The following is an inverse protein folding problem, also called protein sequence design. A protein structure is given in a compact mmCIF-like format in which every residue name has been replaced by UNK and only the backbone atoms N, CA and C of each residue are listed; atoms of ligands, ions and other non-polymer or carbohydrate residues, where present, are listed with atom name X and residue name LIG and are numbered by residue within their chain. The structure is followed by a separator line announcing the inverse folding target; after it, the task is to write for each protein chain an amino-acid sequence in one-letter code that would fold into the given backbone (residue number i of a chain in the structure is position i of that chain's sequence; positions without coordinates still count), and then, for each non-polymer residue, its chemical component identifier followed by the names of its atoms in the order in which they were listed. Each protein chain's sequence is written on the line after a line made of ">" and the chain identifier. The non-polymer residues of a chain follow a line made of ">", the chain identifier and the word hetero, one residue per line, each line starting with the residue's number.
data_IF_357673182233
#
_entry.id   IF_357673182233
#
_cell.length_a   1.000
_cell.length_b   1.000
_cell.length_c   1.000
_cell.angle_alpha   90.00
_cell.angle_beta   90.00
_cell.angle_gamma   90.00
#
_symmetry.space_group_name_H-M   'P 1'
#
loop_
_entity.id
_entity.type
_entity.pdbx_description
1 polymer ?
#
# COMPACT_ATOMS: atom_id res chain seq x y z
N UNK A 1 -22.66 23.61 -8.99
CA UNK A 1 -22.49 22.86 -9.49
C UNK A 1 -21.76 22.53 -11.05
N UNK A 2 -20.63 21.35 -11.21
CA UNK A 2 -19.44 21.93 -12.47
C UNK A 2 -19.82 21.00 -13.44
N UNK A 3 -21.27 20.68 -13.71
CA UNK A 3 -21.79 19.67 -14.66
C UNK A 3 -21.14 18.25 -15.09
N UNK A 4 -20.62 17.60 -13.83
CA UNK A 4 -20.10 16.58 -14.04
C UNK A 4 -21.11 15.80 -12.65
N UNK A 5 -21.01 14.44 -12.60
CA UNK A 5 -22.38 14.29 -12.03
C UNK A 5 -21.10 13.11 -10.90
N UNK A 6 -20.67 13.07 -9.86
CA UNK A 6 -19.61 12.36 -9.04
C UNK A 6 -20.15 12.06 -7.50
N UNK A 7 -18.79 11.51 -6.61
CA UNK A 7 -19.49 11.09 -5.19
C UNK A 7 -19.68 12.53 -4.69
N UNK A 8 -19.28 13.67 -4.89
CA UNK A 8 -19.63 14.81 -4.19
C UNK A 8 -21.31 15.39 -4.54
N UNK A 9 -22.06 15.39 -5.54
CA UNK A 9 -23.17 15.08 -5.78
C UNK A 9 -24.50 14.03 -4.97
N UNK A 10 -23.89 12.87 -4.72
CA UNK A 10 -24.32 12.00 -4.41
C UNK A 10 -24.75 12.17 -2.76
N UNK A 11 -23.28 12.59 -2.29
CA UNK A 11 -23.06 13.04 -1.04
C UNK A 11 -23.93 14.17 0.11
N UNK A 12 -23.44 15.17 -1.42
CA UNK A 12 -24.46 16.23 -0.92
C UNK A 12 -26.27 15.95 -0.75
N UNK A 13 -27.06 15.15 -2.17
CA UNK A 13 -28.22 14.68 -1.92
C UNK A 13 -28.54 13.84 -0.88
N UNK A 14 -27.72 13.41 -0.21
CA UNK A 14 -28.06 12.12 0.69
C UNK A 14 -27.88 13.37 2.10
N UNK A 15 -27.24 14.44 2.20
CA UNK A 15 -27.30 15.58 3.08
C UNK A 15 -28.49 16.11 3.37
N UNK A 16 -28.79 16.61 1.77
CA UNK A 16 -30.34 17.24 1.95
C UNK A 16 -30.91 16.58 2.20
N UNK A 17 -31.12 14.72 1.78
CA UNK A 17 -32.64 14.11 2.33
C UNK A 17 -32.81 13.81 3.58
N UNK A 18 -31.22 13.80 3.93
CA UNK A 18 -31.25 13.18 5.87
C UNK A 18 -31.70 14.43 6.84
N UNK A 19 -31.72 15.81 6.64
CA UNK A 19 -31.29 16.86 7.31
C UNK A 19 -29.59 17.18 7.70
N UNK A 20 -28.49 16.63 7.51
CA UNK A 20 -27.86 16.59 7.91
C UNK A 20 -26.67 17.88 7.90
N UNK A 21 -26.68 18.45 8.89
CA UNK A 21 -25.85 19.98 9.12
C UNK A 21 -24.25 19.33 9.78
N UNK A 22 -23.49 19.48 8.34
CA UNK A 22 -22.27 19.06 8.18
C UNK A 22 -21.07 19.84 8.87
N UNK A 23 -21.87 21.13 9.70
CA UNK A 23 -20.68 22.38 10.50
C UNK A 23 -20.74 21.30 11.90
N UNK A 24 -21.72 20.55 12.29
CA UNK A 24 -21.42 19.98 13.60
C UNK A 24 -20.99 18.31 13.35
N UNK A 25 -20.25 17.97 12.33
CA UNK A 25 -19.27 17.00 11.71
C UNK A 25 -17.29 17.43 12.16
N UNK A 26 -16.91 16.45 11.88
CA UNK A 26 -15.58 16.71 11.76
C UNK A 26 -15.08 16.67 10.30
N UNK A 27 -14.35 18.19 10.40
CA UNK A 27 -14.52 18.24 9.15
C UNK A 27 -12.95 17.50 8.25
N UNK A 28 -13.14 17.24 6.97
CA UNK A 28 -11.95 16.34 6.48
C UNK A 28 -11.49 17.30 5.59
N UNK A 29 -10.11 17.38 6.31
CA UNK A 29 -8.85 18.16 5.62
C UNK A 29 -7.73 17.51 5.61
N UNK A 30 -7.83 16.33 5.19
CA UNK A 30 -6.26 15.47 4.78
C UNK A 30 -6.88 13.76 4.71
N UNK A 31 -6.57 13.57 3.67
CA UNK A 31 -6.71 11.95 3.77
C UNK A 31 -5.11 11.09 2.90
N UNK A 32 -5.25 10.08 3.07
CA UNK A 32 -4.18 9.33 2.36
C UNK A 32 -4.43 7.78 2.86
N UNK A 33 -3.66 7.05 1.44
CA UNK A 33 -3.76 6.07 1.37
C UNK A 33 -2.73 5.42 0.93
N UNK A 34 -2.27 3.57 1.37
CA UNK A 34 -1.35 3.29 0.99
C UNK A 34 -1.69 1.99 0.23
N UNK A 35 -1.07 1.09 -0.56
CA UNK A 35 -1.24 -0.06 -0.82
C UNK A 35 -0.43 -1.25 -0.74
N UNK A 36 -0.82 -2.39 -0.93
CA UNK A 36 -0.25 -3.42 -0.09
C UNK A 36 -0.90 -4.77 -0.73
N UNK A 37 -0.18 -5.53 -1.22
CA UNK A 37 -0.89 -6.94 -1.14
C UNK A 37 -2.35 -7.04 -1.42
N UNK A 38 -3.54 -5.69 -2.62
CA UNK A 38 -4.00 -5.81 -2.83
C UNK A 38 -5.24 -5.27 -1.83
N UNK A 39 -4.22 -4.95 -0.47
CA UNK A 39 -5.25 -4.15 0.44
C UNK A 39 -4.76 -2.62 0.03
N UNK A 40 -6.11 -2.19 0.01
CA UNK A 40 -5.39 -0.18 -0.21
C UNK A 40 -6.30 -0.02 1.43
N UNK A 41 -4.99 0.43 2.35
CA UNK A 41 -5.51 1.08 3.22
C UNK A 41 -5.54 3.10 3.45
N UNK A 42 -6.98 3.37 3.61
CA UNK A 42 -7.37 4.82 3.65
C UNK A 42 -7.22 5.04 4.98
N UNK A 43 -6.78 6.08 5.25
CA UNK A 43 -6.80 6.98 6.33
C UNK A 43 -7.30 8.54 6.18
N UNK A 44 -7.76 9.19 6.90
CA UNK A 44 -8.19 10.45 7.46
C UNK A 44 -8.22 11.15 8.60
N UNK A 45 -8.64 12.50 8.66
CA UNK A 45 -8.29 13.38 10.20
C UNK A 45 -9.49 13.95 10.13
N UNK A 46 -10.50 13.50 9.32
CA UNK A 46 -12.49 14.04 9.51
C UNK A 46 -13.14 12.56 8.91
N UNK A 47 -14.33 13.34 8.92
CA UNK A 47 -15.58 11.82 9.23
C UNK A 47 -15.46 12.26 7.37
N UNK A 48 -15.49 10.91 7.03
CA UNK A 48 -15.70 10.40 5.62
C UNK A 48 -17.39 10.14 5.68
N UNK A 49 -18.10 10.96 4.54
CA UNK A 49 -18.93 10.42 3.86
C UNK A 49 -19.50 9.94 2.76
N UNK A 50 -18.47 9.53 1.56
CA UNK A 50 -17.85 8.74 0.81
C UNK A 50 -17.03 9.17 0.15
N UNK A 51 -16.47 7.98 -1.00
CA UNK A 51 -15.17 8.17 -1.59
C UNK A 51 -15.25 7.45 -2.50
N UNK A 52 -14.57 8.39 -4.05
CA UNK A 52 -14.53 7.70 -5.27
C UNK A 52 -13.19 7.41 -4.96
N UNK A 53 -13.05 6.05 -5.75
CA UNK A 53 -11.81 5.21 -6.49
C UNK A 53 -11.59 4.87 -7.56
N UNK A 54 -10.52 5.07 -8.73
CA UNK A 54 -10.14 5.17 -9.70
C UNK A 54 -9.28 4.03 -9.82
N UNK A 55 -9.27 2.62 -10.34
CA UNK A 55 -8.18 2.04 -10.47
C UNK A 55 -7.76 1.83 -11.45
N UNK A 56 -6.27 1.06 -12.40
CA UNK A 56 -5.53 1.58 -13.34
C UNK A 56 -6.29 0.32 -14.17
N UNK A 57 -7.03 -0.59 -14.03
CA UNK A 57 -7.69 -1.07 -14.95
C UNK A 57 -8.98 -1.79 -14.29
N UNK A 58 -10.34 -2.41 -14.94
CA UNK A 58 -11.35 -2.67 -14.25
C UNK A 58 -11.19 -3.81 -13.32
N UNK A 59 -10.97 -3.94 -12.34
CA UNK A 59 -10.56 -5.02 -11.33
C UNK A 59 -11.47 -4.82 -10.03
N UNK A 60 -12.28 -6.25 -10.11
CA UNK A 60 -13.01 -6.51 -9.12
C UNK A 60 -12.74 -6.43 -7.58
N UNK A 61 -13.30 -5.31 -6.87
CA UNK A 61 -13.25 -5.55 -5.32
C UNK A 61 -13.51 -6.36 -4.63
N UNK A 62 -12.72 -7.54 -4.29
CA UNK A 62 -13.02 -8.86 -3.99
C UNK A 62 -13.86 -8.69 -2.21
N UNK A 63 -13.20 -7.84 -1.49
CA UNK A 63 -13.81 -7.60 -0.24
C UNK A 63 -13.43 -6.10 0.36
N UNK A 64 -14.64 -5.47 0.67
CA UNK A 64 -14.94 -4.34 0.87
C UNK A 64 -16.35 -3.80 2.55
N UNK A 65 -15.64 -3.96 3.35
CA UNK A 65 -16.29 -4.22 4.89
C UNK A 65 -16.69 -2.41 5.22
N UNK A 66 -18.00 -2.31 5.06
CA UNK A 66 -18.45 -0.77 4.69
C UNK A 66 -19.30 -0.94 6.17
N UNK A 67 -19.53 0.11 7.04
CA UNK A 67 -20.58 0.36 8.00
C UNK A 67 -21.96 -0.08 7.88
N UNK A 68 -22.58 -0.59 8.55
CA UNK A 68 -24.50 -0.81 8.34
C UNK A 68 -24.97 0.75 7.79
N UNK A 69 -25.47 1.20 7.04
CA UNK A 69 -25.99 2.00 6.13
C UNK A 69 -25.25 2.28 5.06
N UNK A 70 -24.33 2.45 5.03
CA UNK A 70 -23.10 2.38 3.56
C UNK A 70 -23.61 1.52 2.29
N UNK A 71 -23.79 2.09 1.21
CA UNK A 71 -23.15 0.70 -0.48
C UNK A 71 -22.31 1.52 -1.44
N UNK A 72 -22.58 0.89 -2.09
CA UNK A 72 -21.03 0.79 -3.07
C UNK A 72 -21.31 0.14 -4.45
N UNK A 73 -20.95 0.70 -5.48
CA UNK A 73 -21.24 0.41 -6.34
C UNK A 73 -19.65 0.73 -7.28
N UNK A 74 -19.49 -0.31 -8.57
CA UNK A 74 -18.47 -0.39 -9.44
C UNK A 74 -18.79 -0.23 -10.36
N UNK A 75 -18.42 0.24 -11.27
CA UNK A 75 -18.94 0.96 -13.08
C UNK A 75 -17.24 0.77 -13.65
N UNK A 76 -16.47 -0.09 -14.13
CA UNK A 76 -15.34 -0.56 -15.03
C UNK A 76 -14.59 -0.22 -13.90
N UNK A 77 -13.63 0.70 -14.34
CA UNK A 77 -12.10 1.16 -12.86
C UNK A 77 -12.96 2.01 -12.25
N UNK A 78 -14.04 2.47 -11.97
CA UNK A 78 -14.34 3.51 -10.66
C UNK A 78 -15.29 2.57 -9.49
N UNK A 79 -14.89 2.86 -8.86
CA UNK A 79 -15.69 2.11 -7.45
C UNK A 79 -16.14 3.77 -6.69
N UNK A 80 -17.25 3.78 -6.09
CA UNK A 80 -18.01 4.73 -5.80
C UNK A 80 -18.82 4.11 -4.41
N UNK A 81 -18.34 4.63 -3.13
CA UNK A 81 -19.10 4.72 -1.85
C UNK A 81 -19.53 5.58 -0.94
N UNK A 82 -20.49 5.12 -0.22
CA UNK A 82 -21.08 6.61 0.59
C UNK A 82 -22.24 5.78 1.44
N UNK A 83 -22.62 7.23 2.43
CA UNK A 83 -23.18 6.10 3.45
C UNK A 83 -24.96 7.20 3.14
N UNK A 84 -25.63 5.82 3.30
CA UNK A 84 -26.96 6.19 3.29
C UNK A 84 -27.95 6.78 4.44
N UNK A 85 -27.07 6.72 5.85
CA UNK A 85 -27.80 7.13 7.20
C UNK A 85 -27.36 8.03 7.53
N UNK A 86 -26.66 8.64 7.21
CA UNK A 86 -25.34 9.65 7.97
C UNK A 86 -24.19 9.08 8.90
N UNK A 87 -23.80 7.56 8.62
CA UNK A 87 -22.44 6.90 9.28
C UNK A 87 -21.37 7.56 8.50
N UNK A 88 -20.31 7.64 9.37
CA UNK A 88 -19.34 8.20 8.79
C UNK A 88 -18.27 6.71 8.34
N UNK A 89 -17.64 6.87 7.90
CA UNK A 89 -16.41 5.62 7.86
C UNK A 89 -15.56 6.10 8.89
N UNK A 90 -15.02 4.86 9.81
CA UNK A 90 -13.27 4.94 10.20
C UNK A 90 -12.25 5.89 10.06
N UNK A 91 -12.08 6.22 10.77
CA UNK A 91 -10.44 7.60 9.99
C UNK A 91 -9.78 6.35 10.03
N UNK A 92 -9.44 5.10 9.95
CA UNK A 92 -8.99 3.80 9.48
C UNK A 92 -9.34 2.93 8.90
N UNK A 93 -9.59 2.75 7.69
CA UNK A 93 -10.48 1.24 7.07
C UNK A 93 -9.48 0.75 5.88
N UNK A 94 -9.44 -0.48 5.65
CA UNK A 94 -9.24 -1.13 4.68
C UNK A 94 -10.36 -1.91 3.47
N UNK A 95 -10.31 -1.85 2.35
CA UNK A 95 -11.31 -2.78 1.27
C UNK A 95 -9.80 -3.81 1.00
N UNK A 96 -9.58 -4.56 0.08
CA UNK A 96 -9.06 -5.81 -0.70
C UNK A 96 -9.51 -5.91 -2.04
N UNK A 97 -8.56 -5.75 -3.10
CA UNK A 97 -9.21 -5.66 -4.65
C UNK A 97 -8.88 -7.28 -4.80
N UNK A 98 -9.74 -7.43 -5.75
CA UNK A 98 -10.34 -9.35 -6.23
C UNK A 98 -8.63 -9.81 -6.90
N UNK A 99 -7.93 -8.50 -7.95
CA UNK A 99 -6.69 -8.82 -8.61
C UNK A 99 -5.72 -8.12 -8.52
N UNK A 100 -4.83 -8.14 -9.25
CA UNK A 100 -3.56 -6.86 -8.73
C UNK A 100 -4.36 -5.78 -9.90
N UNK A 101 -5.04 -5.31 -9.68
CA UNK A 101 -4.94 -3.78 -10.19
C UNK A 101 -4.31 -2.82 -8.99
N UNK A 102 -3.62 -1.12 -8.97
CA UNK A 102 -3.30 -0.41 -8.37
C UNK A 102 -4.66 0.59 -8.40
N UNK A 103 -4.23 1.46 -7.52
CA UNK A 103 -5.25 2.95 -7.18
C UNK A 103 -4.08 3.70 -7.80
N UNK A 104 -5.00 4.80 -9.10
CA UNK A 104 -4.40 5.88 -10.06
C UNK A 104 -4.98 7.14 -9.13
N UNK A 105 -6.50 6.93 -8.45
CA UNK A 105 -7.05 8.19 -7.99
C UNK A 105 -7.65 7.79 -6.37
N UNK A 106 -7.76 8.91 -5.59
CA UNK A 106 -8.77 8.51 -4.76
C UNK A 106 -9.54 9.66 -4.05
N UNK A 107 -10.63 9.58 -3.99
CA UNK A 107 -11.12 11.40 -3.97
C UNK A 107 -12.42 10.99 -2.70
N UNK A 108 -12.24 11.84 -1.52
CA UNK A 108 -12.55 11.76 -0.11
C UNK A 108 -13.91 12.88 -0.13
N UNK A 109 -15.05 12.78 0.51
CA UNK A 109 -15.94 13.31 0.47
C UNK A 109 -16.23 13.58 1.73
N UNK A 110 -16.30 14.73 2.54
CA UNK A 110 -16.69 15.09 3.99
C UNK A 110 -18.41 15.33 4.30
N UNK A 111 -18.68 15.28 5.48
CA UNK A 111 -20.14 15.71 5.46
C UNK A 111 -20.58 17.49 5.23
N UNK A 112 -19.33 18.06 5.48
CA UNK A 112 -19.13 19.49 5.16
C UNK A 112 -18.79 20.10 3.98
N UNK A 113 -19.81 18.97 2.35
CA UNK A 113 -19.17 18.94 1.02
C UNK A 113 -17.69 19.38 0.82
N UNK A 114 -16.94 19.40 2.03
CA UNK A 114 -15.66 19.14 1.50
C UNK A 114 -15.11 17.90 0.65
N UNK A 115 -14.26 18.23 -0.48
CA UNK A 115 -14.06 17.11 -1.03
C UNK A 115 -12.59 17.16 -1.54
N UNK A 116 -11.34 16.12 -0.72
CA UNK A 116 -10.10 16.19 -0.83
C UNK A 116 -9.66 14.54 -1.57
N UNK A 117 -8.94 15.08 -2.56
CA UNK A 117 -7.76 14.24 -3.19
C UNK A 117 -6.45 13.71 -2.06
N UNK A 118 -7.11 12.31 -1.70
CA UNK A 118 -6.12 11.35 -0.72
C UNK A 118 -4.93 11.51 -2.10
N UNK A 119 -3.33 11.50 -0.69
CA UNK A 119 -2.44 11.49 -1.22
C UNK A 119 -2.10 9.73 -1.07
N UNK A 120 -1.62 9.50 -1.90
CA UNK A 120 -0.28 7.92 -1.69
C UNK A 120 0.27 8.09 -1.43
N UNK A 121 0.62 7.46 0.02
CA UNK A 121 1.80 7.25 1.01
C UNK A 121 2.33 5.57 0.55
N UNK A 122 3.17 5.91 0.18
CA UNK A 122 4.15 4.85 -0.39
C UNK A 122 4.07 3.82 0.98
N UNK A 123 3.50 2.78 1.23
CA UNK A 123 4.35 2.07 2.61
C UNK A 123 5.56 1.42 2.29
N UNK A 124 6.57 1.90 3.27
CA UNK A 124 7.91 1.30 2.82
C UNK A 124 7.53 -0.32 2.74
N UNK A 125 8.54 -0.61 1.42
CA UNK A 125 8.07 -2.08 0.68
C UNK A 125 9.08 -2.65 1.48
N UNK A 126 8.64 -3.48 2.53
CA UNK A 126 9.16 -4.60 3.21
C UNK A 126 8.87 -5.87 2.30
N UNK A 127 10.02 -6.06 1.50
CA UNK A 127 10.61 -7.21 0.95
C UNK A 127 10.17 -8.20 1.80
N UNK A 128 9.85 -8.14 3.08
CA UNK A 128 9.54 -9.82 4.00
C UNK A 128 11.63 -10.36 3.69
N UNK A 129 12.16 -9.25 3.81
CA UNK A 129 14.00 -9.73 3.83
C UNK A 129 14.33 -10.51 4.78
N UNK A 130 14.42 -12.27 4.46
CA UNK A 130 15.14 -12.58 5.46
C UNK A 130 16.38 -13.62 5.30
N UNK A 131 17.50 -13.75 6.47
CA UNK A 131 18.21 -14.05 6.01
C UNK A 131 18.60 -15.69 7.24
N UNK A 132 19.30 -16.74 6.29
CA UNK A 132 19.32 -17.50 7.71
C UNK A 132 20.43 -18.85 7.14
N UNK A 133 20.99 -20.00 7.79
CA UNK A 133 21.31 -19.46 9.16
C UNK A 133 21.80 -18.43 9.23
N UNK A 134 21.89 -17.70 10.28
CA UNK A 134 22.30 -16.68 11.10
C UNK A 134 22.70 -16.90 12.39
N UNK A 135 23.96 -17.22 12.82
CA UNK A 135 25.35 -17.07 12.30
C UNK A 135 25.40 -18.10 10.90
N UNK A 136 26.26 -17.89 10.16
CA UNK A 136 26.16 -18.90 9.13
C UNK A 136 27.58 -19.26 8.98
N UNK A 137 28.41 -20.43 8.79
CA UNK A 137 29.60 -20.45 8.03
C UNK A 137 29.90 -20.69 6.42
N UNK A 138 29.13 -21.86 6.01
CA UNK A 138 29.07 -22.50 4.81
C UNK A 138 28.50 -21.11 3.35
N UNK A 139 27.26 -20.95 3.99
CA UNK A 139 26.54 -20.43 3.29
C UNK A 139 24.96 -19.97 3.91
N UNK A 140 24.23 -19.31 3.56
CA UNK A 140 22.95 -18.58 4.14
C UNK A 140 21.67 -18.76 2.86
N UNK A 141 20.73 -18.83 3.42
CA UNK A 141 19.75 -18.72 1.98
C UNK A 141 19.38 -16.99 2.61
N UNK A 142 19.01 -16.34 1.49
CA UNK A 142 18.48 -15.14 1.55
C UNK A 142 17.00 -15.19 0.93
N UNK A 143 15.55 -14.83 1.35
CA UNK A 143 14.46 -14.84 0.58
C UNK A 143 13.62 -14.08 0.91
N UNK A 144 13.11 -13.20 0.09
CA UNK A 144 12.09 -12.27 0.25
C UNK A 144 10.92 -12.07 -0.87
N UNK A 145 9.89 -11.33 -0.34
CA UNK A 145 8.63 -11.65 -1.29
C UNK A 145 8.38 -10.13 -2.33
N UNK A 146 8.59 -10.32 -3.33
CA UNK A 146 7.67 -9.32 -4.25
C UNK A 146 5.90 -9.32 -4.27
N UNK A 147 5.40 -8.10 -4.57
CA UNK A 147 3.89 -8.16 -4.65
C UNK A 147 3.68 -7.86 -6.75
N UNK A 148 4.25 -7.74 -7.21
CA UNK A 148 4.58 -6.66 -8.44
C UNK A 148 5.64 -7.25 -8.96
N UNK A 149 5.84 -7.77 -10.19
CA UNK A 149 7.34 -7.48 -10.90
C UNK A 149 7.93 -6.20 -10.85
N UNK A 150 9.27 -6.42 -10.71
CA UNK A 150 10.11 -5.52 -10.76
C UNK A 150 11.79 -5.50 -10.70
N UNK A 151 12.49 -4.24 -10.85
CA UNK A 151 13.68 -4.31 -10.98
C UNK A 151 14.46 -4.58 -9.55
N UNK A 152 14.59 -5.58 -9.47
CA UNK A 152 15.41 -5.64 -7.83
C UNK A 152 17.44 -5.89 -7.90
N UNK A 153 18.02 -5.59 -6.98
CA UNK A 153 18.89 -5.33 -6.69
C UNK A 153 19.30 -6.13 -5.36
N UNK A 154 20.02 -7.36 -5.50
CA UNK A 154 20.37 -7.60 -3.95
C UNK A 154 22.18 -7.67 -3.70
N UNK A 155 22.35 -6.82 -3.08
CA UNK A 155 23.43 -6.65 -2.73
C UNK A 155 24.06 -7.00 -1.36
N UNK A 156 25.26 -7.36 -1.21
CA UNK A 156 26.08 -7.46 0.10
C UNK A 156 26.78 -6.12 0.41
N UNK A 157 26.73 -5.83 1.39
CA UNK A 157 27.94 -5.05 2.28
C UNK A 157 29.04 -5.86 3.53
N UNK A 158 30.38 -4.76 3.72
CA UNK A 158 30.67 -4.94 5.07
C UNK A 158 29.83 -4.21 6.23
N UNK A 159 30.38 -4.29 7.29
CA UNK A 159 30.06 -3.44 8.48
C UNK A 159 30.33 -2.38 8.70
N UNK A 160 31.64 -1.91 7.78
CA UNK A 160 31.56 0.11 7.18
C UNK A 160 30.94 -0.04 6.68
N UNK A 161 29.54 -0.79 5.71
CA UNK A 161 29.19 -0.19 4.66
C UNK A 161 29.69 -0.39 2.95
N UNK A 162 31.29 -0.72 3.28
CA UNK A 162 31.49 -0.65 1.81
C UNK A 162 30.63 -2.14 0.97
N UNK A 163 30.71 -2.10 -0.31
CA UNK A 163 29.89 -2.46 -1.06
C UNK A 163 31.00 -3.92 -1.20
N UNK A 164 30.45 -5.06 -1.26
CA UNK A 164 31.16 -6.12 -1.75
C UNK A 164 30.59 -6.91 -3.10
N UNK A 165 29.26 -6.85 -3.54
CA UNK A 165 29.28 -8.12 -4.30
C UNK A 165 27.45 -7.86 -4.49
N UNK A 166 26.97 -7.86 -5.93
CA UNK A 166 25.89 -7.56 -6.10
C UNK A 166 25.59 -9.64 -6.60
N UNK A 167 24.58 -9.93 -5.77
CA UNK A 167 24.13 -11.11 -6.07
C UNK A 167 23.21 -11.54 -7.29
N UNK A 168 22.29 -10.36 -7.15
CA UNK A 168 21.43 -10.32 -8.10
C UNK A 168 21.19 -9.21 -8.76
N UNK A 169 20.61 -8.80 -9.90
CA UNK A 169 20.34 -7.70 -10.50
C UNK A 169 19.51 -7.84 -11.79
N UNK A 170 18.12 -7.14 -12.30
CA UNK A 170 17.04 -7.73 -12.77
C UNK A 170 15.74 -7.71 -12.25
N UNK A 171 15.26 -7.38 -13.51
CA UNK A 171 13.66 -7.72 -13.78
C UNK A 171 13.13 -9.42 -12.62
N UNK A 172 12.35 -8.89 -11.88
CA UNK A 172 11.80 -10.48 -11.09
C UNK A 172 10.28 -10.07 -10.75
N UNK A 173 9.51 -11.33 -11.46
CA UNK A 173 8.48 -12.19 -10.99
C UNK A 173 7.71 -11.40 -9.90
N UNK A 174 6.42 -11.20 -9.67
CA UNK A 174 5.75 -11.49 -8.72
C UNK A 174 5.80 -12.92 -7.67
N UNK A 175 5.62 -13.25 -6.33
CA UNK A 175 5.97 -13.89 -5.38
C UNK A 175 7.03 -14.13 -4.62
N UNK A 176 7.34 -15.44 -4.24
CA UNK A 176 8.17 -15.56 -2.85
C UNK A 176 9.74 -16.05 -3.82
N UNK A 177 10.74 -14.73 -3.82
CA UNK A 177 11.94 -15.05 -4.35
C UNK A 177 12.90 -15.81 -3.30
N UNK A 178 14.01 -16.82 -3.71
CA UNK A 178 14.97 -17.64 -3.26
C UNK A 178 16.11 -17.66 -3.39
N UNK A 179 17.83 -16.93 -2.68
CA UNK A 179 18.65 -16.92 -3.21
C UNK A 179 19.64 -17.37 -2.49
N UNK A 180 20.54 -18.13 -2.92
CA UNK A 180 22.09 -18.68 -1.84
C UNK A 180 23.01 -17.76 -1.72
N UNK A 181 23.32 -17.57 -0.52
CA UNK A 181 24.94 -16.51 -0.68
C UNK A 181 25.93 -17.89 0.29
N UNK A 182 27.50 -18.02 -0.56
CA UNK A 182 27.68 -19.02 -0.23
C UNK A 182 29.24 -18.04 -0.32
N UNK A 183 30.07 -16.97 0.94
CA UNK A 183 31.40 -16.59 0.42
C UNK A 183 32.48 -17.40 0.47
N UNK A 184 33.06 -17.07 -0.68
CA UNK A 184 34.07 -18.05 -1.10
C UNK A 184 35.90 -16.89 -0.35
N UNK A 185 35.56 -15.92 -0.68
CA UNK A 185 36.86 -15.18 -0.29
C UNK A 185 36.89 -13.91 0.66
N UNK A 186 35.23 -13.62 2.17
CA UNK A 186 35.17 -12.86 2.92
C UNK A 186 35.87 -13.43 4.27
N UNK A 187 36.25 -12.76 4.96
CA UNK A 187 36.59 -12.45 6.77
C UNK A 187 35.69 -13.28 6.88
N UNK A 188 35.69 -14.02 8.21
CA UNK A 188 34.68 -13.80 9.34
C UNK A 188 34.28 -12.74 10.02
N UNK A 189 32.75 -12.70 10.04
CA UNK A 189 32.46 -10.75 10.36
C UNK A 189 31.27 -10.50 9.85
N UNK A 190 30.64 -9.46 10.39
CA UNK A 190 29.23 -9.39 10.60
C UNK A 190 29.30 -8.19 8.67
N UNK A 191 27.95 -8.73 8.40
CA UNK A 191 27.78 -8.32 6.73
C UNK A 191 26.32 -7.92 7.05
N UNK A 192 25.94 -7.19 5.47
CA UNK A 192 24.19 -6.72 5.47
C UNK A 192 24.56 -7.09 4.44
N UNK A 193 23.10 -7.69 4.15
CA UNK A 193 22.26 -7.99 2.87
C UNK A 193 21.26 -6.85 2.18
N UNK A 194 21.10 -6.13 1.06
CA UNK A 194 20.25 -5.32 1.04
C UNK A 194 19.14 -5.51 -0.43
N UNK A 195 18.29 -5.88 -0.20
CA UNK A 195 17.33 -6.12 -1.35
C UNK A 195 16.60 -4.72 -1.70
N UNK A 196 17.11 -3.97 -2.99
CA UNK A 196 16.36 -2.71 -3.55
C UNK A 196 15.49 -2.60 -5.01
N UNK A 197 14.52 -1.66 -4.28
CA UNK A 197 13.76 -1.88 -6.49
C UNK A 197 14.44 -0.19 -6.96
N UNK A 198 15.15 0.39 -6.17
CA UNK A 198 15.40 1.57 -6.50
C UNK A 198 15.17 2.81 -6.10
N UNK A 199 14.14 2.79 -5.39
CA UNK A 199 13.24 3.79 -4.45
C UNK A 199 13.13 3.10 -2.97
N UNK A 200 12.92 2.14 -2.58
CA UNK A 200 13.23 1.38 -1.29
C UNK A 200 14.02 0.10 -1.41
N UNK A 201 14.55 0.43 -0.11
CA UNK A 201 15.60 -1.05 0.08
C UNK A 201 15.55 -1.31 1.66
N UNK A 202 15.60 -3.04 2.05
CA UNK A 202 15.21 -3.28 3.20
C UNK A 202 17.01 -4.44 3.66
N UNK A 203 17.25 -4.19 4.84
CA UNK A 203 18.66 -4.57 4.97
C UNK A 203 18.13 -5.93 5.75
N UNK A 204 19.17 -6.78 6.22
CA UNK A 204 19.65 -7.94 6.78
C UNK A 204 20.35 -7.91 7.29
N UNK A 205 21.01 -8.16 8.74
CA UNK A 205 22.54 -7.83 9.31
C UNK A 205 22.19 -9.53 9.06
N UNK A 206 23.71 -10.49 9.12
CA UNK A 206 24.04 -11.61 9.26
C UNK A 206 25.51 -11.36 9.48
N UNK A 207 25.65 -12.59 10.48
CA UNK A 207 27.37 -13.01 11.20
C UNK A 207 27.82 -14.37 10.09
N UNK A 208 29.10 -13.86 9.59
CA UNK A 208 29.69 -15.55 9.09
C UNK A 208 30.61 -15.67 9.91
N UNK A 209 30.85 -17.07 9.88
CA UNK A 209 31.79 -17.65 10.97
C UNK A 209 32.55 -18.45 9.82
N UNK A 210 33.68 -18.67 10.16
CA UNK A 210 34.51 -20.11 9.73
C UNK A 210 34.61 -20.37 10.29
#
# INVERSE_FOLDING_TARGET
>A
QDGVIDIEDIVLLIQWILDIDGNLRTTLSNGKYSFHNRSVIIESDGEIAGFQMELSEPVAISEIHLPSGWDWNQAGATCVAYSLDGTSLPNRFTLTLGESGTVTNLRLVGWGSESIQALEIPLPHFFGLQVGPNPFNMGCNISFELSIAKNIVLDVYDLGGQYLKTLMKGMMQPGQQNFYWAPSNVSSGTYFIRVSDGKNSQFAKILHLK
#
